data_IF_210511849857
#
_entry.id   IF_210511849857
#
_cell.length_a   1.000
_cell.length_b   1.000
_cell.length_c   1.000
_cell.angle_alpha   90.00
_cell.angle_beta   90.00
_cell.angle_gamma   90.00
#
_symmetry.space_group_name_H-M   'P 1'
#
loop_
_entity.id
_entity.type
_entity.pdbx_description
1 polymer ?
#
# COMPACT_ATOMS: atom_id res chain seq x y z
N UNK A 1 -5.52 3.03 -12.01
CA UNK A 1 -6.82 4.01 -11.13
C UNK A 1 -7.05 3.00 -9.65
N UNK A 2 -7.95 2.34 -10.39
CA UNK A 2 -8.57 1.08 -9.51
C UNK A 2 -7.94 0.35 -8.52
N UNK A 3 -6.61 0.42 -8.32
CA UNK A 3 -5.85 0.04 -7.17
C UNK A 3 -5.57 0.84 -5.76
N UNK A 4 -5.62 1.89 -6.68
CA UNK A 4 -5.05 2.97 -5.58
C UNK A 4 -6.19 3.27 -4.80
N UNK A 5 -7.41 3.43 -5.23
CA UNK A 5 -8.57 3.51 -4.99
C UNK A 5 -8.71 2.51 -3.58
N UNK A 6 -8.83 1.41 -3.87
CA UNK A 6 -8.94 0.02 -2.96
C UNK A 6 -7.99 -0.03 -1.97
N UNK A 7 -6.45 0.72 -2.14
CA UNK A 7 -5.46 0.84 -1.31
C UNK A 7 -6.00 1.94 0.13
N UNK A 8 -6.95 3.26 -0.74
CA UNK A 8 -7.13 3.73 0.25
C UNK A 8 -8.08 3.34 1.41
N UNK A 9 -9.41 2.94 0.25
CA UNK A 9 -10.24 2.05 1.03
C UNK A 9 -10.33 1.24 1.85
N UNK A 10 -9.26 0.01 1.97
CA UNK A 10 -8.48 -0.34 3.26
C UNK A 10 -8.12 0.27 4.18
N UNK A 11 -7.57 1.76 4.10
CA UNK A 11 -6.31 2.53 4.88
C UNK A 11 -7.65 3.20 5.91
N UNK A 12 -9.36 3.14 5.40
CA UNK A 12 -10.16 3.86 6.11
C UNK A 12 -10.83 3.55 7.39
N UNK A 13 -10.47 2.03 7.63
CA UNK A 13 -11.27 1.46 7.97
C UNK A 13 -9.76 1.57 9.71
N UNK A 14 -8.96 1.94 9.31
CA UNK A 14 -7.60 1.67 10.57
C UNK A 14 -7.19 0.56 11.36
N UNK A 15 -7.18 -0.23 9.83
CA UNK A 15 -6.42 -1.82 10.19
C UNK A 15 -5.53 -1.72 10.91
N UNK A 16 -5.24 -2.73 11.84
CA UNK A 16 -3.50 -3.31 12.66
C UNK A 16 -2.91 -3.99 11.55
N UNK A 17 -3.43 -5.10 10.99
CA UNK A 17 -3.17 -5.85 9.62
C UNK A 17 -3.86 -5.16 8.30
N UNK A 18 -2.75 -5.00 7.34
CA UNK A 18 -2.79 -5.00 5.90
C UNK A 18 -2.54 -5.63 5.12
N UNK A 19 -3.21 -6.34 4.45
CA UNK A 19 -2.87 -7.18 3.10
C UNK A 19 -3.19 -6.48 2.08
N UNK A 20 -1.38 -6.69 1.23
CA UNK A 20 -1.38 -5.86 0.11
C UNK A 20 -1.07 -6.77 -1.44
N UNK A 21 -2.15 -7.02 -1.75
CA UNK A 21 -1.58 -8.22 -3.31
C UNK A 21 -0.66 -6.82 -4.73
N UNK A 22 0.07 -7.15 -4.80
CA UNK A 22 0.82 -6.40 -5.49
C UNK A 22 0.55 -4.66 -6.06
N UNK A 23 0.47 -3.72 -4.84
CA UNK A 23 -0.27 -2.70 -4.51
C UNK A 23 0.80 -2.00 -5.61
N UNK A 24 1.78 -1.62 -6.09
CA UNK A 24 2.27 -1.23 -7.32
C UNK A 24 2.24 -1.37 -8.64
N UNK A 25 1.80 -2.39 -8.74
CA UNK A 25 1.47 -3.31 -10.12
C UNK A 25 0.71 -1.87 -11.18
N UNK A 26 1.18 -1.86 -12.14
CA UNK A 26 0.65 -0.78 -13.10
C UNK A 26 0.58 1.00 -12.58
N UNK A 27 1.30 0.65 -11.88
CA UNK A 27 1.82 2.24 -11.37
C UNK A 27 3.02 2.69 -12.20
N UNK A 28 3.21 4.20 -12.81
CA UNK A 28 4.42 4.64 -12.93
C UNK A 28 5.01 5.16 -11.43
N UNK A 29 6.35 5.66 -12.07
CA UNK A 29 7.32 5.28 -10.84
C UNK A 29 7.25 6.46 -9.84
N UNK A 30 6.80 7.28 -10.01
CA UNK A 30 6.12 8.67 -9.31
C UNK A 30 4.85 8.14 -8.49
N UNK A 31 3.85 7.11 -8.70
CA UNK A 31 2.70 6.87 -8.01
C UNK A 31 3.24 5.62 -6.83
N UNK A 32 4.10 4.72 -7.36
CA UNK A 32 4.56 3.89 -6.70
C UNK A 32 5.69 4.19 -5.57
N UNK A 33 6.40 5.28 -5.70
CA UNK A 33 6.95 6.25 -4.62
C UNK A 33 5.87 6.50 -3.74
N UNK A 34 4.64 7.66 -3.89
CA UNK A 34 3.78 7.63 -3.39
C UNK A 34 2.85 7.03 -1.98
N UNK A 35 2.96 5.50 -3.27
CA UNK A 35 2.11 4.40 -2.64
C UNK A 35 3.11 3.87 -1.32
N UNK A 36 4.54 3.98 -1.69
CA UNK A 36 5.35 3.20 -0.78
C UNK A 36 5.52 4.45 0.80
N UNK A 37 5.52 5.03 0.42
CA UNK A 37 5.54 6.38 1.54
C UNK A 37 4.31 6.01 2.37
N UNK A 38 3.02 6.00 2.07
CA UNK A 38 2.19 5.69 2.74
C UNK A 38 2.46 3.93 3.00
N UNK A 39 2.77 3.12 2.35
CA UNK A 39 2.98 2.36 3.23
C UNK A 39 3.83 2.42 4.36
N UNK A 40 5.00 3.02 4.52
CA UNK A 40 6.35 3.02 4.97
C UNK A 40 5.56 3.86 6.39
N UNK A 41 4.91 5.08 6.68
CA UNK A 41 4.13 5.52 7.35
C UNK A 41 2.88 4.86 8.08
N UNK A 42 2.43 3.41 7.36
CA UNK A 42 1.60 3.32 7.90
C UNK A 42 2.04 2.06 9.28
N UNK A 43 3.44 1.53 8.55
CA UNK A 43 4.14 0.27 9.27
C UNK A 43 4.64 1.53 10.58
N UNK A 44 5.36 2.21 10.05
CA UNK A 44 6.08 3.40 11.57
C UNK A 44 5.10 3.75 12.65
N UNK A 45 3.30 3.76 12.37
CA UNK A 45 2.47 3.86 13.05
C UNK A 45 2.31 2.55 13.97
N UNK A 46 3.17 1.34 13.58
CA UNK A 46 2.96 0.01 14.79
C UNK A 46 1.89 -1.34 13.60
N UNK A 47 1.90 -0.75 12.31
CA UNK A 47 0.59 -1.80 12.43
C UNK A 47 1.23 -2.54 11.20
N UNK A 48 0.79 -3.70 11.17
CA UNK A 48 1.62 -4.99 10.63
C UNK A 48 1.21 -4.99 8.86
N UNK A 49 2.02 -5.17 7.92
CA UNK A 49 1.82 -5.09 6.47
C UNK A 49 2.64 -6.14 5.71
N UNK A 50 1.50 -6.95 5.20
CA UNK A 50 1.71 -8.73 4.69
C UNK A 50 1.78 -7.60 3.01
N UNK A 51 2.29 -7.94 2.30
CA UNK A 51 2.41 -7.45 0.79
C UNK A 51 3.26 -8.61 0.11
N UNK A 52 2.76 -8.55 -1.07
CA UNK A 52 3.34 -9.34 -2.43
C UNK A 52 3.78 -8.59 -3.22
N UNK A 53 4.79 -8.21 -4.20
CA UNK A 53 5.53 -7.81 -5.34
C UNK A 53 6.40 -8.66 -5.94
N UNK A 54 6.28 -8.31 -7.20
CA UNK A 54 7.22 -9.08 -8.20
C UNK A 54 8.17 -7.75 -9.07
N UNK A 55 7.71 -6.63 -8.59
CA UNK A 55 9.33 -5.70 -8.45
C UNK A 55 10.23 -5.61 -6.94
N UNK A 56 10.85 -5.74 -7.45
CA UNK A 56 11.99 -5.71 -5.96
C UNK A 56 12.70 -4.25 -6.32
#
# INVERSE_FOLDING_TARGET
MKSRLNFIKALLHNPDILFLDEPTSGLDPSNSKVMKDIILSEKSKGKTIILTTHNM
#
